data_IF_179447587414
#
_entry.id   IF_179447587414
#
_cell.length_a   1.000
_cell.length_b   1.000
_cell.length_c   1.000
_cell.angle_alpha   90.00
_cell.angle_beta   90.00
_cell.angle_gamma   90.00
#
_symmetry.space_group_name_H-M   'P 1'
#
loop_
_entity.id
_entity.type
_entity.pdbx_description
1 polymer ?
#
# COMPACT_ATOMS: atom_id res chain seq x y z
N UNK A 1 0.51 -14.96 12.67
CA UNK A 1 -0.35 -15.11 11.61
C UNK A 1 -1.48 -13.35 11.64
N UNK A 2 -2.33 -13.12 12.41
CA UNK A 2 -3.16 -11.97 12.27
C UNK A 2 -2.36 -10.46 12.64
N UNK A 3 -1.07 -11.09 13.54
CA UNK A 3 -0.11 -9.91 14.40
C UNK A 3 0.48 -9.61 12.93
N UNK A 4 1.07 -10.49 11.85
CA UNK A 4 1.87 -10.58 10.73
C UNK A 4 1.25 -9.89 10.07
N UNK A 5 -0.03 -10.31 9.95
CA UNK A 5 -0.99 -9.37 8.45
C UNK A 5 -0.79 -7.87 8.93
N UNK A 6 -1.34 -7.70 10.11
CA UNK A 6 -1.61 -6.59 10.44
C UNK A 6 -0.46 -5.45 10.62
N UNK A 7 0.90 -6.27 10.38
CA UNK A 7 2.53 -5.23 10.45
C UNK A 7 2.83 -5.55 8.87
N UNK A 8 2.01 -6.38 8.20
CA UNK A 8 2.53 -6.10 6.40
C UNK A 8 1.69 -5.02 6.00
N UNK A 9 0.39 -4.92 6.85
CA UNK A 9 -0.77 -3.61 6.35
C UNK A 9 -0.30 -2.38 6.88
N UNK A 10 0.64 -2.03 8.10
CA UNK A 10 1.11 -1.05 8.48
C UNK A 10 2.54 -0.97 7.41
N UNK A 11 3.32 -2.12 7.14
CA UNK A 11 4.41 -1.43 6.31
C UNK A 11 3.92 -1.10 5.22
N UNK A 12 2.70 -1.44 4.25
CA UNK A 12 2.47 -1.02 3.10
C UNK A 12 1.71 0.31 3.15
N UNK A 13 1.41 1.01 4.45
CA UNK A 13 1.10 2.06 4.69
C UNK A 13 2.17 3.18 4.81
N UNK A 14 3.15 2.70 5.74
CA UNK A 14 4.69 3.34 5.52
C UNK A 14 5.04 3.67 4.09
N UNK A 15 5.31 2.90 3.20
CA UNK A 15 5.62 3.29 1.59
C UNK A 15 4.72 4.14 0.76
N UNK A 16 3.55 3.81 1.47
CA UNK A 16 2.53 4.71 0.72
C UNK A 16 2.83 6.44 1.16
N UNK A 17 3.22 6.68 2.16
CA UNK A 17 3.32 7.85 2.96
C UNK A 17 4.15 8.21 2.44
N UNK A 18 5.58 7.49 2.10
CA UNK A 18 7.36 7.91 1.99
C UNK A 18 6.50 8.56 0.61
N UNK A 19 6.21 7.20 0.05
CA UNK A 19 5.99 7.97 -1.66
C UNK A 19 4.90 9.27 -1.92
N UNK A 20 4.15 9.33 -1.38
CA UNK A 20 3.25 10.70 -1.17
C UNK A 20 4.16 11.76 -0.83
N UNK A 21 4.88 11.66 -0.38
CA UNK A 21 5.65 12.55 1.23
C UNK A 21 6.58 13.29 -0.30
N UNK A 22 7.23 12.03 -1.55
CA UNK A 22 8.12 12.49 -2.38
C UNK A 22 7.54 12.96 -3.35
N UNK A 23 6.54 12.75 -3.88
CA UNK A 23 5.83 13.18 -4.92
C UNK A 23 5.44 14.74 -4.46
N UNK A 24 5.35 14.92 -2.97
CA UNK A 24 4.57 16.37 -2.64
C UNK A 24 6.06 17.33 -2.78
N UNK A 25 7.26 16.42 -2.54
CA UNK A 25 8.68 17.28 -2.49
C UNK A 25 8.54 18.08 -4.31
N UNK A 26 8.53 16.74 -5.27
CA UNK A 26 8.53 17.06 -6.39
C UNK A 26 7.75 18.52 -6.94
N UNK A 27 6.61 18.27 -6.43
CA UNK A 27 5.73 19.30 -6.91
C UNK A 27 6.01 20.56 -6.18
N UNK A 28 6.65 20.91 -4.90
CA UNK A 28 7.11 22.17 -4.33
C UNK A 28 8.22 22.81 -4.75
N UNK A 29 9.54 22.03 -5.47
CA UNK A 29 10.22 22.21 -6.39
C UNK A 29 9.85 22.54 -7.52
N UNK A 30 8.49 22.14 -8.49
CA UNK A 30 8.40 22.20 -9.78
C UNK A 30 8.79 21.68 -10.95
N UNK A 31 9.29 20.61 -9.62
CA UNK A 31 9.57 19.04 -11.24
C UNK A 31 8.55 17.98 -11.87
N UNK A 32 7.08 18.79 -11.16
CA UNK A 32 5.92 18.10 -11.65
C UNK A 32 4.66 19.12 -11.70
N UNK A 33 3.83 18.84 -12.28
CA UNK A 33 2.44 19.16 -12.16
C UNK A 33 1.73 18.47 -11.59
N UNK A 34 1.10 19.62 -11.45
CA UNK A 34 -0.77 19.08 -9.89
C UNK A 34 -1.24 18.03 -10.48
N UNK A 35 -1.49 17.70 -12.35
CA UNK A 35 -2.11 16.66 -12.85
C UNK A 35 -0.59 15.10 -12.30
N UNK A 36 0.47 15.44 -12.65
CA UNK A 36 1.19 14.50 -12.54
C UNK A 36 1.11 14.06 -10.89
N UNK A 37 0.98 15.07 -10.04
CA UNK A 37 1.03 14.21 -8.68
C UNK A 37 -0.72 14.02 -8.33
N UNK A 38 -1.51 14.40 -8.72
CA UNK A 38 -2.93 13.62 -8.61
C UNK A 38 -2.56 12.46 -9.17
N UNK A 39 -2.16 11.86 -10.39
CA UNK A 39 -2.10 10.81 -11.28
C UNK A 39 -1.31 9.67 -10.02
N UNK A 40 -0.06 10.26 -9.89
CA UNK A 40 1.23 9.28 -8.87
C UNK A 40 0.42 9.23 -7.77
N UNK A 41 -0.51 9.76 -6.96
CA UNK A 41 -1.39 9.57 -5.86
C UNK A 41 -2.30 8.54 -6.24
N UNK A 42 -3.10 8.49 -6.83
CA UNK A 42 -3.77 7.02 -7.61
C UNK A 42 -3.57 6.38 -8.11
N UNK A 43 -2.02 6.08 -8.02
CA UNK A 43 -1.35 4.73 -8.99
C UNK A 43 -0.49 3.84 -7.51
N UNK A 44 -0.18 5.00 -6.35
CA UNK A 44 0.16 4.54 -5.49
C UNK A 44 -0.80 4.36 -4.30
N UNK A 45 -2.21 4.76 -4.52
CA UNK A 45 -3.06 3.91 -4.03
C UNK A 45 -3.83 2.50 -4.75
N UNK A 46 -4.08 2.53 -5.91
CA UNK A 46 -4.33 0.80 -6.80
C UNK A 46 -3.21 0.44 -5.98
N UNK A 47 -1.74 0.50 -6.23
CA UNK A 47 -0.56 -0.49 -5.87
C UNK A 47 -1.24 -0.53 -4.30
N UNK A 48 -1.17 0.38 -3.18
CA UNK A 48 -1.55 -0.07 -1.75
C UNK A 48 -2.73 -0.81 -1.59
N UNK A 49 -3.89 -1.12 -2.50
CA UNK A 49 -4.59 -1.61 -2.74
C UNK A 49 -4.71 -3.09 -2.82
N UNK A 50 -4.03 -3.25 -3.83
CA UNK A 50 -3.56 -4.43 -4.72
C UNK A 50 -2.97 -5.48 -3.51
N UNK A 51 -1.66 -4.23 -2.92
CA UNK A 51 -1.08 -5.45 -1.84
C UNK A 51 -2.05 -5.47 -0.71
N UNK A 52 -2.68 -5.17 0.07
CA UNK A 52 -3.70 -5.20 1.17
C UNK A 52 -4.48 -6.33 0.67
N UNK A 53 -5.05 -6.39 -0.38
CA UNK A 53 -6.10 -7.42 -1.07
C UNK A 53 -4.79 -8.71 -0.86
N UNK A 54 -3.93 -8.97 -1.54
CA UNK A 54 -3.29 -10.23 -1.38
C UNK A 54 -2.94 -10.39 0.04
N UNK A 55 -2.11 -9.73 1.08
CA UNK A 55 -2.07 -9.82 2.48
C UNK A 55 -3.63 -10.39 3.14
N UNK A 56 -4.33 -9.87 2.99
CA UNK A 56 -5.82 -10.54 2.94
C UNK A 56 -6.22 -11.79 2.70
N UNK A 57 -5.76 -11.98 1.64
CA UNK A 57 -6.37 -13.38 1.12
C UNK A 57 -5.12 -14.63 1.12
N UNK A 58 -3.91 -14.37 1.69
CA UNK A 58 -2.90 -15.15 2.33
C UNK A 58 -3.31 -15.08 3.41
N UNK A 59 -3.92 -14.51 4.25
CA UNK A 59 -4.21 -14.81 5.79
C UNK A 59 -5.74 -15.53 5.71
N UNK A 60 -6.27 -15.26 4.43
CA UNK A 60 -7.63 -15.96 4.73
C UNK A 60 -7.22 -17.60 4.12
N UNK A 61 -6.84 -17.71 3.38
CA UNK A 61 -6.07 -19.22 2.90
C UNK A 61 -5.50 -19.88 4.09
N UNK A 62 -4.36 -19.28 4.81
CA UNK A 62 -4.01 -19.90 5.74
C UNK A 62 -4.64 -20.00 7.15
N UNK A 63 -5.50 -19.56 7.34
CA UNK A 63 -6.67 -19.63 8.55
C UNK A 63 -7.24 -20.77 7.65
N UNK A 64 -7.87 -20.49 6.36
CA UNK A 64 -8.60 -21.77 5.97
C UNK A 64 -7.84 -23.35 6.21
N UNK A 65 -6.96 -23.20 5.57
CA UNK A 65 -5.87 -24.22 6.01
C UNK A 65 -5.51 -25.41 7.26
N UNK A 66 -5.12 -24.17 8.21
CA UNK A 66 -5.31 -24.69 9.53
C UNK A 66 -6.55 -25.22 10.40
N UNK A 67 -7.69 -24.42 9.64
CA UNK A 67 -9.38 -25.20 10.45
C UNK A 67 -9.72 -26.24 9.65
N UNK A 68 -9.23 -26.84 8.57
CA UNK A 68 -8.72 -27.85 7.61
C UNK A 68 -8.43 -29.56 8.60
N UNK A 69 -7.97 -29.21 9.60
CA UNK A 69 -6.79 -30.18 10.25
C UNK A 69 -8.18 -30.38 11.75
#
# INVERSE_FOLDING_TARGET
MRAEAEQARVSVRNVRRDANDKVKALLKDKEISEDDDRRSQDDVQKMTDAAIKKVDAALADKEAELMQF
#
